data_IF_804388992413
#
_entry.id   IF_804388992413
#
_cell.length_a   1.000
_cell.length_b   1.000
_cell.length_c   1.000
_cell.angle_alpha   90.00
_cell.angle_beta   90.00
_cell.angle_gamma   90.00
#
_symmetry.space_group_name_H-M   'P 1'
#
loop_
_entity.id
_entity.type
_entity.pdbx_description
1 polymer ?
#
# COMPACT_ATOMS: atom_id res chain seq x y z
N UNK A 1 -12.77 29.23 -24.63
CA UNK A 1 -12.30 29.29 -22.59
C UNK A 1 -11.40 28.20 -22.95
N UNK A 2 -9.84 28.60 -22.32
CA UNK A 2 -8.75 27.94 -21.99
C UNK A 2 -9.48 27.14 -21.21
N UNK A 3 -8.48 25.75 -21.32
CA UNK A 3 -8.65 24.84 -20.31
C UNK A 3 -8.20 24.36 -18.79
N UNK A 4 -7.47 26.03 -18.68
CA UNK A 4 -7.03 26.70 -17.35
C UNK A 4 -8.13 27.19 -16.80
N UNK A 5 -9.07 27.74 -17.21
CA UNK A 5 -10.29 28.50 -17.07
C UNK A 5 -11.26 27.17 -16.36
N UNK A 6 -11.51 26.30 -17.47
CA UNK A 6 -12.52 25.18 -16.80
C UNK A 6 -12.03 24.38 -15.81
N UNK A 7 -10.79 23.89 -15.61
CA UNK A 7 -10.10 23.72 -14.61
C UNK A 7 -10.08 24.53 -13.13
N UNK A 8 -9.88 25.90 -12.97
CA UNK A 8 -10.47 26.48 -11.98
C UNK A 8 -11.04 26.69 -11.40
N UNK A 9 -12.39 26.46 -12.42
CA UNK A 9 -13.77 26.94 -11.97
C UNK A 9 -14.49 25.46 -11.41
N UNK A 10 -14.06 24.31 -12.18
CA UNK A 10 -14.00 22.85 -11.82
C UNK A 10 -13.50 22.87 -10.26
N UNK A 11 -12.25 23.09 -10.17
CA UNK A 11 -11.69 23.67 -8.61
C UNK A 11 -12.42 24.00 -7.30
N UNK A 12 -12.76 25.24 -7.72
CA UNK A 12 -13.30 26.13 -6.48
C UNK A 12 -15.08 25.66 -6.70
N UNK A 13 -15.43 25.08 -7.27
CA UNK A 13 -16.73 23.98 -7.37
C UNK A 13 -16.69 22.77 -6.50
N UNK A 14 -15.52 21.96 -6.87
CA UNK A 14 -15.48 21.08 -6.10
C UNK A 14 -15.07 21.44 -4.36
N UNK A 15 -14.30 22.62 -3.85
CA UNK A 15 -13.67 23.13 -2.70
C UNK A 15 -15.39 23.98 -1.77
N UNK A 16 -16.02 24.09 -2.93
CA UNK A 16 -17.64 24.71 -2.10
C UNK A 16 -18.51 23.43 -2.17
N UNK A 17 -18.49 22.77 -2.66
CA UNK A 17 -18.88 21.04 -2.12
C UNK A 17 -18.84 20.71 -0.97
N UNK A 18 -17.59 20.42 -1.00
CA UNK A 18 -16.88 19.85 -0.13
C UNK A 18 -17.19 20.59 1.55
N UNK A 19 -17.15 21.91 1.26
CA UNK A 19 -16.97 22.74 2.40
C UNK A 19 -18.51 22.59 2.70
N UNK A 20 -19.60 22.47 2.22
CA UNK A 20 -20.98 22.81 2.07
C UNK A 20 -21.54 21.13 3.11
N UNK A 21 -20.60 19.85 2.58
CA UNK A 21 -20.74 18.77 2.91
C UNK A 21 -20.77 18.75 4.86
N UNK A 22 -19.50 19.29 4.55
CA UNK A 22 -19.01 19.05 5.67
C UNK A 22 -20.21 20.02 6.92
N UNK A 23 -19.93 21.09 6.61
CA UNK A 23 -21.33 22.08 7.41
C UNK A 23 -22.46 21.17 7.47
N UNK A 24 -23.14 20.36 6.48
CA UNK A 24 -24.21 19.87 6.77
C UNK A 24 -24.28 18.49 7.51
N UNK A 25 -23.12 17.94 7.47
CA UNK A 25 -22.98 16.67 8.35
C UNK A 25 -22.37 17.31 9.45
N UNK A 26 -21.60 18.15 10.04
CA UNK A 26 -21.46 19.31 11.52
C UNK A 26 -22.64 19.13 12.30
N UNK A 27 -24.05 19.89 11.81
CA UNK A 27 -25.32 19.89 12.18
C UNK A 27 -26.29 18.81 12.69
N UNK A 28 -25.84 17.63 11.80
CA UNK A 28 -26.40 16.56 12.18
C UNK A 28 -25.69 15.81 12.97
N UNK A 29 -24.13 15.74 13.40
CA UNK A 29 -23.12 14.66 13.69
C UNK A 29 -23.68 14.45 15.83
N UNK A 30 -24.37 15.18 16.06
CA UNK A 30 -25.07 15.62 17.12
C UNK A 30 -26.77 14.05 17.57
N UNK A 31 -27.05 13.76 16.17
CA UNK A 31 -27.59 12.81 16.40
C UNK A 31 -27.18 11.14 15.86
N UNK A 32 -27.34 10.41 17.35
CA UNK A 32 -26.80 8.72 17.20
C UNK A 32 -27.74 8.06 15.47
N UNK A 33 -28.55 8.63 15.14
CA UNK A 33 -28.85 7.96 13.78
C UNK A 33 -28.07 8.50 12.75
N UNK A 34 -27.25 9.48 12.61
CA UNK A 34 -26.34 9.89 12.00
C UNK A 34 -25.34 8.94 11.77
N UNK A 35 -24.85 8.10 12.50
CA UNK A 35 -23.51 7.37 12.50
C UNK A 35 -23.22 7.13 11.24
N UNK A 36 -24.03 6.06 10.35
CA UNK A 36 -23.41 5.70 9.10
C UNK A 36 -23.32 6.33 8.22
N UNK A 37 -24.03 7.64 7.79
CA UNK A 37 -24.27 8.67 7.00
C UNK A 37 -22.94 9.44 7.29
N UNK A 38 -22.50 9.66 8.59
CA UNK A 38 -20.78 10.21 9.27
C UNK A 38 -19.63 9.73 8.62
N UNK A 39 -19.87 7.92 8.46
CA UNK A 39 -18.93 7.07 8.63
C UNK A 39 -18.80 7.44 7.02
N UNK A 40 -20.05 7.29 6.19
CA UNK A 40 -19.72 6.73 4.85
C UNK A 40 -19.34 8.31 3.96
N UNK A 41 -19.52 9.65 4.86
CA UNK A 41 -18.90 11.00 4.55
C UNK A 41 -17.61 11.01 4.58
N UNK A 42 -17.00 10.74 6.18
CA UNK A 42 -15.58 10.25 6.41
C UNK A 42 -14.53 9.41 5.24
N UNK A 43 -15.53 8.54 4.69
CA UNK A 43 -15.00 7.94 3.34
C UNK A 43 -14.71 8.59 2.29
N UNK A 44 -15.79 9.51 2.20
CA UNK A 44 -16.00 10.00 0.49
C UNK A 44 -14.84 11.78 0.83
N UNK A 45 -14.49 12.31 1.99
CA UNK A 45 -13.34 13.36 2.36
C UNK A 45 -12.30 12.59 2.35
N UNK A 46 -12.09 11.60 2.80
CA UNK A 46 -10.69 10.49 2.84
C UNK A 46 -10.61 10.72 1.49
N UNK A 47 -11.71 10.19 0.14
CA UNK A 47 -11.33 9.65 -0.70
C UNK A 47 -10.63 11.09 -1.51
N UNK A 48 -11.32 12.41 -0.78
CA UNK A 48 -11.02 13.59 -1.99
C UNK A 48 -9.79 14.14 -1.03
N UNK A 49 -9.23 13.96 0.15
CA UNK A 49 -8.10 14.27 0.41
C UNK A 49 -6.67 13.44 -0.37
N UNK A 50 -7.32 12.32 -0.62
CA UNK A 50 -6.34 10.91 -1.43
C UNK A 50 -5.59 11.95 -2.78
N UNK A 51 -7.23 12.39 -3.05
CA UNK A 51 -6.96 12.66 -4.49
C UNK A 51 -6.39 13.63 -4.68
N UNK A 52 -6.44 14.53 -3.80
CA UNK A 52 -5.75 16.12 -3.44
C UNK A 52 -4.03 15.87 -2.89
N UNK A 53 -3.86 14.84 -2.68
CA UNK A 53 -2.87 14.22 -2.09
C UNK A 53 -2.43 14.59 -0.61
N UNK A 54 -3.04 15.24 0.00
CA UNK A 54 -3.01 15.62 1.46
C UNK A 54 -3.31 14.35 2.40
N UNK A 55 -2.12 13.80 2.82
CA UNK A 55 -1.99 12.35 3.50
C UNK A 55 -2.56 12.78 5.03
N UNK A 56 -2.24 13.80 5.65
CA UNK A 56 -2.41 14.23 6.91
C UNK A 56 -4.18 14.20 7.29
N UNK A 57 -5.12 15.15 6.23
CA UNK A 57 -6.31 15.18 6.21
C UNK A 57 -6.95 14.15 6.07
N UNK A 58 -6.56 13.46 5.02
CA UNK A 58 -6.47 11.77 4.85
C UNK A 58 -6.93 10.98 5.77
N UNK A 59 -5.88 11.08 6.90
CA UNK A 59 -5.27 10.26 7.82
C UNK A 59 -6.53 10.56 9.23
N UNK A 60 -6.64 11.94 9.13
CA UNK A 60 -7.80 12.51 10.23
C UNK A 60 -9.39 12.13 9.88
N UNK A 61 -9.35 12.20 8.64
CA UNK A 61 -11.07 11.67 8.00
C UNK A 61 -11.22 10.03 8.64
N UNK A 62 -9.89 9.41 8.16
CA UNK A 62 -10.11 7.92 8.38
C UNK A 62 -10.16 7.74 10.14
N UNK A 63 -9.02 8.31 11.06
CA UNK A 63 -9.63 8.07 12.30
C UNK A 63 -10.94 8.57 12.81
N UNK A 64 -11.19 9.80 11.91
CA UNK A 64 -12.57 10.38 12.51
C UNK A 64 -13.93 8.92 11.70
N UNK A 65 -13.14 8.35 10.95
CA UNK A 65 -14.63 7.02 10.56
C UNK A 65 -14.51 5.90 11.63
N UNK A 66 -13.24 5.98 11.74
CA UNK A 66 -12.94 4.60 12.17
C UNK A 66 -13.37 4.83 13.98
N UNK A 67 -13.43 5.94 14.25
CA UNK A 67 -14.06 6.25 15.93
C UNK A 67 -15.34 5.61 15.86
N UNK A 68 -16.18 7.00 14.91
CA UNK A 68 -16.87 6.36 14.70
C UNK A 68 -18.02 5.09 15.00
N UNK A 69 -16.59 4.12 13.70
CA UNK A 69 -17.17 2.82 14.24
C UNK A 69 -16.98 1.65 15.64
N UNK A 70 -15.95 2.19 16.13
CA UNK A 70 -15.87 2.20 17.58
C UNK A 70 -16.66 2.34 18.03
N UNK A 71 -17.52 3.50 18.32
CA UNK A 71 -18.45 4.07 19.24
C UNK A 71 -19.61 3.34 18.51
N UNK A 72 -19.75 2.54 17.70
CA UNK A 72 -21.02 1.93 17.19
C UNK A 72 -20.47 -0.04 17.88
N UNK A 73 -19.80 -0.14 17.76
CA UNK A 73 -18.98 -1.75 18.18
C UNK A 73 -19.21 -1.34 19.95
N UNK A 74 -18.85 -0.59 20.80
CA UNK A 74 -19.06 -0.07 22.11
C UNK A 74 -20.46 -0.48 22.70
N UNK A 75 -21.53 0.10 21.78
CA UNK A 75 -23.42 -0.45 22.02
C UNK A 75 -23.44 -1.49 21.58
N UNK A 76 -22.96 -2.25 20.25
CA UNK A 76 -23.63 -3.71 19.74
C UNK A 76 -22.73 -4.88 19.98
N UNK A 77 -21.56 -5.32 20.66
CA UNK A 77 -20.34 -5.82 21.05
C UNK A 77 -19.29 -5.30 19.95
N UNK A 78 -18.51 -6.50 20.52
CA UNK A 78 -16.84 -6.29 19.43
C UNK A 78 -16.71 -7.83 18.55
N UNK A 79 -16.36 -7.78 17.63
CA UNK A 79 -16.00 -9.39 16.50
C UNK A 79 -15.55 -10.46 17.44
N UNK A 80 -16.01 -11.11 17.59
CA UNK A 80 -15.88 -12.39 18.85
C UNK A 80 -15.53 -13.29 17.97
N UNK A 81 -15.40 -13.42 16.23
CA UNK A 81 -15.39 -14.46 15.71
C UNK A 81 -14.31 -14.13 14.17
N UNK A 82 -14.63 -14.66 13.07
CA UNK A 82 -14.69 -14.61 11.61
C UNK A 82 -15.51 -13.59 11.06
N UNK A 83 -15.06 -12.86 10.13
CA UNK A 83 -16.25 -11.40 9.70
C UNK A 83 -16.98 -11.73 9.64
N UNK A 84 -17.84 -11.25 8.97
CA UNK A 84 -19.21 -11.25 8.32
C UNK A 84 -20.54 -12.20 9.15
N UNK A 85 -20.54 -12.46 9.92
CA UNK A 85 -21.38 -13.96 11.21
C UNK A 85 -22.16 -12.94 11.66
N UNK A 86 -23.52 -13.16 11.57
CA UNK A 86 -24.77 -12.90 13.07
C UNK A 86 -24.39 -11.35 13.25
N UNK A 87 -25.12 -10.03 12.65
CA UNK A 87 -25.58 -9.13 13.50
C UNK A 87 -26.81 -8.71 13.50
N UNK A 88 -26.76 -8.06 14.76
CA UNK A 88 -27.45 -8.12 15.56
C UNK A 88 -29.02 -7.15 14.70
N UNK A 89 -28.52 -6.32 14.11
CA UNK A 89 -29.63 -5.32 13.52
C UNK A 89 -29.12 -5.26 12.00
N UNK A 90 -30.05 -4.75 10.91
CA UNK A 90 -29.70 -4.72 9.86
C UNK A 90 -28.70 -3.08 9.63
N UNK A 91 -28.53 -2.31 10.39
CA UNK A 91 -27.85 -0.88 9.96
C UNK A 91 -26.83 -1.42 10.36
N UNK A 92 -26.30 -1.98 11.73
CA UNK A 92 -25.01 -2.36 12.04
C UNK A 92 -24.29 -3.55 10.73
N UNK A 93 -24.92 -4.51 10.81
CA UNK A 93 -24.97 -5.39 9.09
C UNK A 93 -24.45 -4.47 8.07
N UNK A 94 -25.14 -3.71 7.70
CA UNK A 94 -24.77 -2.25 6.70
C UNK A 94 -23.28 -2.33 6.94
N UNK A 95 -23.26 -1.13 8.15
CA UNK A 95 -21.60 -0.40 8.46
C UNK A 95 -21.37 -2.00 8.45
N UNK A 96 -20.61 -2.84 8.71
CA UNK A 96 -19.44 -3.90 9.35
C UNK A 96 -19.43 -4.26 8.00
N UNK A 97 -20.79 -4.94 6.92
CA UNK A 97 -20.37 -5.57 5.56
C UNK A 97 -20.13 -4.62 4.64
N UNK A 98 -20.21 -2.99 4.64
CA UNK A 98 -19.83 -1.91 3.29
C UNK A 98 -19.16 -0.65 3.65
N UNK A 99 -19.03 -0.34 5.12
CA UNK A 99 -18.26 0.71 5.34
C UNK A 99 -16.78 0.43 6.50
N UNK A 100 -16.75 -0.61 7.37
CA UNK A 100 -15.96 -1.11 7.91
C UNK A 100 -14.52 -1.44 7.19
N UNK A 101 -14.86 -2.37 5.94
CA UNK A 101 -13.75 -2.60 4.95
C UNK A 101 -13.33 -1.89 3.97
N UNK A 102 -14.26 -0.37 4.09
CA UNK A 102 -13.29 0.29 3.30
C UNK A 102 -12.92 0.98 4.09
N UNK A 103 -12.93 1.14 5.16
CA UNK A 103 -11.92 2.35 6.25
C UNK A 103 -10.94 1.39 6.86
N UNK A 104 -11.05 0.32 6.67
CA UNK A 104 -9.87 -0.72 7.29
C UNK A 104 -8.71 -0.15 6.01
N UNK A 105 -9.57 -0.45 4.71
CA UNK A 105 -8.41 -0.45 3.62
C UNK A 105 -7.65 0.65 3.56
N UNK A 106 -8.51 1.99 4.10
CA UNK A 106 -8.25 3.29 4.12
C UNK A 106 -7.05 3.34 5.35
N UNK A 107 -7.62 3.31 5.80
CA UNK A 107 -6.33 2.64 7.60
C UNK A 107 -4.96 2.26 6.88
N UNK A 108 -5.32 1.45 6.21
CA UNK A 108 -4.02 0.54 5.57
C UNK A 108 -3.13 1.55 4.73
N UNK A 109 -3.95 2.17 3.89
CA UNK A 109 -2.79 3.03 2.89
C UNK A 109 -2.75 4.42 3.67
N UNK A 110 -3.32 5.13 5.20
CA UNK A 110 -2.94 6.03 5.59
C UNK A 110 -1.58 5.76 6.15
N UNK A 111 -1.53 4.35 6.99
CA UNK A 111 -0.48 3.82 7.86
C UNK A 111 0.64 3.81 7.52
N UNK A 112 0.77 3.99 5.74
CA UNK A 112 2.27 3.67 4.87
C UNK A 112 2.30 5.16 5.10
N UNK A 113 1.97 6.41 5.26
CA UNK A 113 2.25 7.27 5.16
C UNK A 113 2.65 8.16 7.14
N UNK A 114 2.30 7.43 7.74
CA UNK A 114 2.98 7.58 9.09
C UNK A 114 1.63 7.66 10.16
N UNK A 115 0.38 7.50 9.58
CA UNK A 115 -0.89 7.53 10.47
C UNK A 115 -1.58 6.65 10.67
N UNK A 116 -0.68 5.69 11.68
CA UNK A 116 -1.70 4.64 11.61
C UNK A 116 -3.10 4.40 12.59
N UNK A 117 -3.75 3.91 12.10
CA UNK A 117 -5.10 4.10 12.81
C UNK A 117 -5.85 2.69 12.64
N UNK A 118 -6.01 2.42 14.31
CA UNK A 118 -6.36 0.66 14.66
C UNK A 118 -7.85 0.06 14.49
N UNK A 119 -7.91 -0.93 13.41
CA UNK A 119 -8.72 -1.38 13.29
C UNK A 119 -8.80 -2.96 12.44
N UNK A 120 -9.63 -3.52 13.20
CA UNK A 120 -9.79 -5.42 12.32
C UNK A 120 -10.85 -5.61 12.59
N UNK A 121 -11.47 -6.39 11.27
CA UNK A 121 -12.84 -6.75 11.19
C UNK A 121 -13.44 -8.24 12.18
N UNK A 122 -12.17 -9.06 11.80
CA UNK A 122 -12.31 -10.26 12.58
C UNK A 122 -11.38 -10.17 14.01
N UNK A 123 -12.00 -10.92 14.90
CA UNK A 123 -11.43 -11.28 16.05
C UNK A 123 -10.21 -11.46 16.35
N UNK A 124 -9.32 -11.06 17.35
CA UNK A 124 -7.96 -11.43 17.58
C UNK A 124 -7.56 -12.46 18.43
N UNK A 125 -6.97 -13.08 17.95
CA UNK A 125 -6.12 -14.03 19.48
C UNK A 125 -5.72 -13.15 20.43
N UNK A 126 -5.16 -13.64 21.49
CA UNK A 126 -4.87 -13.59 22.61
C UNK A 126 -3.39 -12.93 22.10
N UNK A 127 -2.87 -13.10 21.02
CA UNK A 127 -1.37 -12.68 20.50
C UNK A 127 -1.54 -11.35 19.76
N UNK A 128 -3.21 -11.20 19.64
CA UNK A 128 -3.31 -9.55 18.24
C UNK A 128 -3.29 -10.65 16.81
N UNK A 129 -2.86 -11.82 16.57
CA UNK A 129 -3.09 -12.41 15.62
C UNK A 129 -5.10 -12.58 15.14
N UNK A 130 -5.21 -12.22 13.77
CA UNK A 130 -6.55 -12.17 12.91
C UNK A 130 -7.03 -13.54 13.38
N UNK A 131 -8.36 -13.74 13.85
CA UNK A 131 -9.05 -15.41 14.20
C UNK A 131 -10.13 -15.69 12.70
N UNK A 132 -9.81 -17.30 12.03
CA UNK A 132 -10.11 -17.39 11.24
C UNK A 132 -10.81 -19.00 11.18
N UNK A 133 -12.05 -18.67 12.23
CA UNK A 133 -11.93 -19.62 13.19
C UNK A 133 -13.84 -20.52 12.04
N UNK A 134 -14.15 -19.94 11.23
CA UNK A 134 -15.24 -20.44 9.84
C UNK A 134 -14.41 -20.72 8.73
N UNK A 135 -14.94 -20.98 7.58
CA UNK A 135 -14.61 -21.68 6.36
C UNK A 135 -14.89 -20.14 5.66
N UNK A 136 -14.45 -19.59 4.52
CA UNK A 136 -14.59 -18.74 3.95
C UNK A 136 -15.34 -19.46 2.95
N UNK A 137 -16.89 -18.24 2.92
CA UNK A 137 -17.98 -18.31 2.25
C UNK A 137 -18.20 -17.58 1.30
N UNK A 138 -17.30 -16.21 1.00
CA UNK A 138 -17.27 -15.39 0.57
C UNK A 138 -15.88 -14.98 -0.16
N UNK A 139 -15.89 -14.10 -1.40
CA UNK A 139 -14.06 -13.71 -1.67
C UNK A 139 -14.11 -12.45 -0.80
N UNK A 140 -14.99 -11.61 0.10
CA UNK A 140 -15.23 -10.54 0.88
C UNK A 140 -14.35 -10.80 2.19
N UNK A 141 -14.58 -12.05 2.58
CA UNK A 141 -14.33 -12.34 3.36
C UNK A 141 -12.59 -13.26 3.55
N UNK A 142 -12.32 -13.24 2.66
CA UNK A 142 -10.97 -13.90 2.40
C UNK A 142 -10.53 -12.42 2.42
N UNK A 143 -10.87 -11.48 1.50
CA UNK A 143 -10.22 -10.02 1.15
C UNK A 143 -10.52 -9.34 2.71
N UNK A 144 -11.18 -9.28 3.53
CA UNK A 144 -11.20 -8.71 4.80
C UNK A 144 -9.92 -9.61 5.42
N UNK A 145 -9.96 -10.73 5.61
CA UNK A 145 -8.73 -11.38 6.54
C UNK A 145 -7.69 -11.32 5.73
N UNK A 146 -7.36 -10.53 4.54
CA UNK A 146 -5.69 -10.50 3.98
C UNK A 146 -5.04 -8.97 4.44
N UNK A 147 -6.43 -7.96 4.44
CA UNK A 147 -6.62 -6.80 5.50
C UNK A 147 -6.37 -6.82 6.44
N UNK A 148 -6.57 -8.15 7.28
CA UNK A 148 -6.20 -8.01 8.66
C UNK A 148 -5.31 -8.38 9.13
N UNK A 149 -4.47 -9.23 8.21
CA UNK A 149 -3.35 -10.18 8.04
C UNK A 149 -2.37 -8.45 7.97
N UNK A 150 -2.11 -7.98 7.31
CA UNK A 150 -1.41 -7.16 6.30
C UNK A 150 -1.28 -5.80 8.15
N UNK A 151 -2.32 -5.36 8.12
CA UNK A 151 -2.48 -4.66 9.02
C UNK A 151 -1.75 -5.32 10.78
N UNK A 152 -1.91 -6.05 11.06
CA UNK A 152 -0.98 -6.69 12.29
C UNK A 152 0.59 -6.81 11.62
N UNK A 153 0.58 -7.14 10.52
CA UNK A 153 1.87 -7.58 9.99
C UNK A 153 2.60 -6.24 10.08
N UNK A 154 2.10 -4.91 9.30
CA UNK A 154 2.88 -3.77 9.89
C UNK A 154 3.20 -3.17 10.87
N UNK A 155 2.53 -3.32 12.03
CA UNK A 155 2.70 -2.84 13.32
C UNK A 155 3.67 -3.72 14.13
N UNK A 156 4.09 -5.09 13.59
CA UNK A 156 5.17 -6.26 14.41
C UNK A 156 6.50 -5.20 14.30
N UNK A 157 6.63 -4.30 13.01
CA UNK A 157 7.75 -3.82 13.10
C UNK A 157 7.86 -2.47 13.54
N UNK A 158 6.64 -2.00 14.48
CA UNK A 158 6.65 -1.17 14.92
C UNK A 158 6.88 -0.77 16.89
N UNK A 159 6.30 -2.12 17.08
CA UNK A 159 6.58 -2.21 18.95
C UNK A 159 7.33 -3.83 19.33
N UNK A 160 8.38 -3.29 20.26
CA UNK A 160 9.03 -4.51 20.77
C UNK A 160 10.59 -4.71 20.18
N UNK A 161 11.37 -5.72 21.21
CA UNK A 161 12.47 -6.26 21.22
C UNK A 161 12.56 -6.89 20.20
N UNK A 162 13.39 -7.24 19.60
CA UNK A 162 14.01 -8.16 18.46
C UNK A 162 13.06 -9.82 18.21
N UNK A 163 13.19 -10.04 19.39
CA UNK A 163 12.42 -11.48 19.73
C UNK A 163 11.04 -11.45 19.72
N UNK A 164 10.61 -10.67 19.96
CA UNK A 164 8.91 -10.45 20.50
C UNK A 164 8.61 -10.09 19.54
N UNK A 165 9.33 -9.33 18.04
CA UNK A 165 9.29 -8.85 16.74
C UNK A 165 8.90 -11.05 15.94
N UNK A 166 9.70 -11.57 15.96
CA UNK A 166 10.39 -12.80 15.34
C UNK A 166 8.97 -13.65 16.40
N UNK A 167 8.68 -13.60 17.13
CA UNK A 167 7.48 -13.93 17.91
C UNK A 167 5.99 -14.01 17.00
N UNK A 168 5.87 -12.68 17.17
CA UNK A 168 4.76 -12.58 16.06
C UNK A 168 4.52 -12.38 14.96
N UNK A 169 6.23 -12.43 14.50
CA UNK A 169 6.15 -12.99 12.59
C UNK A 169 5.50 -14.14 12.30
N UNK A 170 6.53 -15.65 13.26
CA UNK A 170 5.65 -16.64 13.52
C UNK A 170 4.49 -16.95 13.55
N UNK A 171 3.64 -16.32 14.82
CA UNK A 171 2.09 -16.43 14.26
C UNK A 171 1.00 -15.92 13.34
N UNK A 172 1.70 -14.74 13.10
CA UNK A 172 1.28 -14.11 11.95
C UNK A 172 1.26 -14.83 10.87
N UNK A 173 2.62 -15.60 10.22
CA UNK A 173 2.63 -16.52 9.39
C UNK A 173 1.97 -18.16 9.35
N UNK A 174 1.63 -18.48 11.02
CA UNK A 174 0.17 -19.26 10.60
C UNK A 174 -1.05 -19.06 10.57
N UNK A 175 -1.23 -17.94 10.83
CA UNK A 175 -1.97 -16.68 10.44
C UNK A 175 -2.53 -16.86 9.15
N UNK A 176 -1.62 -16.81 8.51
CA UNK A 176 -1.51 -16.51 7.00
C UNK A 176 -1.59 -17.82 6.41
N UNK A 177 -1.00 -19.17 6.60
CA UNK A 177 -1.33 -19.80 6.14
C UNK A 177 -2.71 -20.98 6.42
N UNK A 178 -3.33 -21.14 7.46
CA UNK A 178 -4.62 -21.08 7.62
C UNK A 178 -5.50 -20.00 6.85
N UNK A 179 -5.03 -19.02 6.65
CA UNK A 179 -5.61 -18.27 5.87
C UNK A 179 -6.11 -18.76 4.50
N UNK A 180 -4.56 -18.96 4.27
CA UNK A 180 -4.40 -19.57 2.52
C UNK A 180 -5.57 -20.80 2.38
N UNK A 181 -5.12 -21.70 2.98
CA UNK A 181 -6.07 -22.84 3.08
C UNK A 181 -7.54 -22.70 3.12
N UNK A 182 -8.38 -21.63 3.60
CA UNK A 182 -9.26 -21.38 3.94
C UNK A 182 -9.78 -20.62 2.18
N UNK A 183 -9.05 -20.04 1.57
CA UNK A 183 -8.74 -19.49 0.41
C UNK A 183 -8.93 -20.52 -0.63
N UNK A 184 -8.02 -21.22 -0.69
CA UNK A 184 -7.62 -22.33 -1.81
C UNK A 184 -9.13 -23.23 -1.51
N UNK A 185 -9.42 -23.50 -0.41
CA UNK A 185 -10.99 -24.63 -0.25
C UNK A 185 -11.76 -23.53 -0.85
N UNK A 186 -12.12 -22.17 -0.59
CA UNK A 186 -13.19 -21.64 -1.08
C UNK A 186 -13.29 -21.27 -3.04
N UNK A 187 -12.41 -21.28 -3.54
CA UNK A 187 -11.54 -21.25 -4.73
C UNK A 187 -12.08 -22.76 -5.07
N UNK A 188 -11.54 -23.99 -4.82
CA UNK A 188 -11.75 -25.00 -5.10
C UNK A 188 -12.98 -25.64 -4.95
N UNK A 189 -14.15 -24.89 -4.19
CA UNK A 189 -15.65 -24.95 -4.48
C UNK A 189 -16.10 -24.11 -5.21
N UNK A 190 -15.83 -23.15 -5.63
CA UNK A 190 -16.76 -21.96 -6.04
C UNK A 190 -16.06 -21.36 -7.50
N UNK A 191 -14.73 -21.67 -7.78
CA UNK A 191 -13.89 -20.99 -9.02
C UNK A 191 -14.46 -21.13 -10.31
N UNK A 192 -14.88 -22.26 -10.85
CA UNK A 192 -16.16 -22.48 -11.62
C UNK A 192 -17.37 -22.06 -12.04
N UNK A 193 -17.63 -21.20 -10.90
CA UNK A 193 -18.99 -20.31 -10.81
C UNK A 193 -18.91 -18.62 -11.47
N UNK A 194 -17.94 -18.49 -11.22
CA UNK A 194 -17.28 -17.00 -10.71
C UNK A 194 -17.49 -16.42 -12.43
N UNK A 195 -17.85 -15.15 -12.10
CA UNK A 195 -17.61 -14.34 -13.35
C UNK A 195 -16.26 -13.87 -13.38
N UNK A 196 -15.77 -12.83 -14.40
CA UNK A 196 -15.08 -12.54 -14.47
C UNK A 196 -14.56 -11.34 -13.38
N UNK A 197 -15.47 -10.60 -12.69
CA UNK A 197 -15.33 -9.80 -11.87
C UNK A 197 -14.55 -10.74 -10.24
N UNK A 198 -15.54 -11.66 -9.80
CA UNK A 198 -14.71 -12.80 -9.13
C UNK A 198 -13.51 -13.43 -9.13
N UNK A 199 -13.26 -13.66 -10.75
CA UNK A 199 -11.96 -13.93 -11.14
C UNK A 199 -11.33 -12.88 -10.85
N UNK A 200 -11.19 -11.49 -10.91
CA UNK A 200 -10.24 -10.31 -10.93
C UNK A 200 -10.45 -10.04 -9.37
N UNK A 201 -10.86 -10.22 -8.83
CA UNK A 201 -11.11 -10.05 -6.71
C UNK A 201 -10.47 -11.11 -6.57
N UNK A 202 -10.23 -12.57 -6.62
CA UNK A 202 -9.74 -13.84 -6.39
C UNK A 202 -8.40 -13.47 -6.46
N UNK A 203 -7.99 -13.35 -7.79
CA UNK A 203 -6.65 -13.04 -8.24
C UNK A 203 -5.67 -11.41 -7.60
N UNK A 204 -6.78 -10.28 -7.38
CA UNK A 204 -6.01 -9.54 -6.49
C UNK A 204 -6.00 -9.80 -5.14
N UNK A 205 -6.93 -10.91 -4.35
CA UNK A 205 -6.63 -11.20 -2.87
C UNK A 205 -5.19 -12.29 -3.19
N UNK A 206 -5.22 -13.02 -4.16
CA UNK A 206 -3.81 -13.90 -4.36
C UNK A 206 -2.80 -13.00 -4.44
N UNK A 207 -2.38 -11.82 -5.26
CA UNK A 207 -1.13 -10.90 -5.06
C UNK A 207 -1.02 -10.79 -3.87
N UNK A 208 -2.13 -9.98 -3.24
CA UNK A 208 -2.04 -9.56 -1.69
C UNK A 208 -1.23 -9.97 -0.91
N UNK A 209 -1.65 -12.14 -1.16
CA UNK A 209 -1.03 -12.55 -0.45
C UNK A 209 0.12 -13.54 -0.31
N UNK A 210 0.24 -13.41 -1.84
CA UNK A 210 2.13 -13.13 -2.45
C UNK A 210 2.73 -12.39 -1.93
N UNK A 211 2.68 -11.79 -1.66
CA UNK A 211 3.53 -9.73 -1.42
C UNK A 211 3.33 -10.24 0.24
N UNK A 212 2.66 -10.48 0.86
CA UNK A 212 2.40 -10.33 2.37
C UNK A 212 3.17 -11.77 2.61
N UNK A 213 3.02 -13.05 2.38
CA UNK A 213 3.79 -14.15 2.47
C UNK A 213 5.41 -13.70 2.66
N UNK A 214 5.59 -13.56 1.44
CA UNK A 214 7.09 -12.94 1.49
C UNK A 214 7.63 -11.99 2.47
N UNK A 215 6.97 -10.88 2.34
CA UNK A 215 7.14 -9.91 3.35
C UNK A 215 7.30 -10.16 5.22
N UNK A 216 6.47 -10.95 5.62
CA UNK A 216 6.81 -12.07 6.37
C UNK A 216 7.71 -12.80 6.66
N UNK A 217 7.68 -13.28 5.60
CA UNK A 217 8.77 -13.95 5.86
C UNK A 217 10.41 -13.52 5.93
N UNK A 218 10.43 -12.48 5.06
CA UNK A 218 11.67 -11.77 5.27
C UNK A 218 11.84 -10.55 6.34
N UNK A 219 10.80 -10.48 7.06
CA UNK A 219 10.58 -9.32 8.03
C UNK A 219 11.86 -9.16 9.02
N UNK A 220 12.23 -10.62 9.90
CA UNK A 220 12.69 -10.84 10.85
C UNK A 220 14.32 -10.43 10.12
N UNK A 221 14.59 -10.32 9.36
CA UNK A 221 15.87 -10.27 8.44
C UNK A 221 16.34 -8.81 8.47
N UNK A 222 17.81 -8.99 8.58
CA UNK A 222 18.47 -7.41 8.90
C UNK A 222 19.14 -7.38 7.21
N UNK A 223 19.23 -8.78 6.71
CA UNK A 223 20.24 -8.75 5.23
C UNK A 223 18.71 -8.47 4.30
N UNK A 224 19.46 -7.89 3.46
CA UNK A 224 18.37 -7.23 1.95
C UNK A 224 19.01 -8.82 1.35
N UNK A 225 19.74 -9.47 1.10
CA UNK A 225 19.88 -10.85 0.65
C UNK A 225 18.99 -12.13 0.74
N UNK A 226 17.69 -11.88 2.17
CA UNK A 226 16.64 -12.69 2.28
C UNK A 226 15.55 -12.34 1.31
N UNK A 227 15.56 -11.61 0.69
CA UNK A 227 14.54 -11.35 -0.70
C UNK A 227 14.72 -12.43 -1.63
N UNK A 228 16.26 -12.74 -1.61
CA UNK A 228 16.13 -13.28 -3.17
C UNK A 228 15.84 -14.90 -3.20
N UNK A 229 15.47 -15.43 -2.13
CA UNK A 229 14.78 -16.51 -1.96
C UNK A 229 13.31 -17.28 -2.76
N UNK A 230 12.86 -15.75 -3.11
CA UNK A 230 11.29 -15.43 -3.02
C UNK A 230 11.33 -15.50 -4.54
N UNK A 231 11.89 -16.14 -5.38
CA UNK A 231 12.07 -15.83 -6.97
C UNK A 231 10.45 -16.02 -7.73
N UNK A 232 9.99 -17.42 -6.99
CA UNK A 232 8.69 -18.05 -7.72
C UNK A 232 7.75 -17.39 -7.10
N UNK A 233 7.88 -16.44 -6.29
CA UNK A 233 6.29 -15.71 -5.62
C UNK A 233 6.69 -14.28 -6.58
N UNK A 234 8.04 -13.52 -6.95
CA UNK A 234 8.08 -12.05 -7.81
C UNK A 234 7.29 -12.80 -9.43
N UNK A 235 7.73 -14.02 -9.79
CA UNK A 235 7.45 -14.38 -11.07
C UNK A 235 5.47 -14.43 -10.69
N UNK A 236 5.06 -15.31 -10.06
CA UNK A 236 3.82 -15.19 -10.05
C UNK A 236 2.90 -14.07 -9.46
N UNK A 237 3.53 -13.27 -8.84
CA UNK A 237 3.00 -11.63 -8.81
C UNK A 237 3.10 -11.05 -10.32
N UNK A 238 4.19 -11.39 -10.95
CA UNK A 238 3.99 -10.56 -12.21
C UNK A 238 2.99 -11.02 -12.88
N UNK A 239 2.91 -12.44 -13.00
CA UNK A 239 1.75 -13.21 -14.09
C UNK A 239 1.00 -13.08 -13.81
N UNK A 240 0.37 -12.62 -12.38
CA UNK A 240 -1.01 -12.42 -12.12
C UNK A 240 -1.42 -10.92 -12.26
N UNK A 241 -0.21 -9.75 -11.52
CA UNK A 241 -0.56 -8.70 -12.55
C UNK A 241 -0.76 -8.18 -13.77
N UNK A 242 0.26 -8.74 -14.67
CA UNK A 242 0.05 -9.15 -15.66
C UNK A 242 -1.37 -9.55 -16.13
N UNK A 243 -1.79 -10.26 -16.15
CA UNK A 243 -3.12 -11.02 -16.08
C UNK A 243 -4.45 -9.86 -16.10
N UNK A 244 -4.20 -9.23 -14.76
CA UNK A 244 -5.28 -7.95 -14.53
C UNK A 244 -5.26 -7.16 -14.97
N UNK A 245 -3.95 -6.75 -16.04
CA UNK A 245 -3.64 -5.35 -16.35
C UNK A 245 -4.32 -5.43 -17.78
N UNK A 246 -4.18 -6.49 -18.21
CA UNK A 246 -4.65 -6.73 -19.88
C UNK A 246 -6.13 -7.09 -19.81
N UNK A 247 -6.82 -7.88 -18.94
CA UNK A 247 -8.14 -7.76 -18.73
C UNK A 247 -8.52 -6.31 -18.63
N UNK A 248 -7.89 -5.12 -18.64
CA UNK A 248 -8.50 -4.13 -17.82
C UNK A 248 -8.64 -2.41 -19.04
N UNK A 249 -7.79 -3.56 -20.32
CA UNK A 249 -8.05 -2.44 -21.40
C UNK A 249 -9.07 -1.95 -22.16
N UNK A 250 -10.14 -2.50 -21.71
CA UNK A 250 -11.44 -2.28 -22.45
C UNK A 250 -11.89 -0.95 -22.00
N UNK A 251 -11.19 -0.07 -21.55
CA UNK A 251 -12.06 0.80 -20.77
C UNK A 251 -10.85 2.02 -21.36
N UNK A 252 -11.34 2.68 -22.68
CA UNK A 252 -11.08 4.32 -22.55
C UNK A 252 -9.77 5.31 -22.51
N UNK A 253 -8.26 4.34 -22.19
CA UNK A 253 -7.47 4.80 -21.81
C UNK A 253 -7.17 5.63 -20.61
N UNK A 254 -8.34 6.01 -19.72
CA UNK A 254 -8.48 7.16 -19.06
C UNK A 254 -7.23 6.51 -17.28
N UNK A 255 -6.95 7.39 -16.92
CA UNK A 255 -6.09 7.34 -15.59
C UNK A 255 -7.08 6.95 -14.30
N UNK A 256 -6.88 5.64 -14.27
CA UNK A 256 -8.12 5.20 -13.00
C UNK A 256 -7.73 5.36 -11.48
N UNK A 257 -8.52 6.07 -10.54
CA UNK A 257 -8.18 6.71 -9.56
C UNK A 257 -9.22 5.13 -8.44
N UNK A 258 -8.64 4.71 -8.06
CA UNK A 258 -9.02 3.40 -6.90
C UNK A 258 -8.88 4.08 -5.44
N UNK A 259 -10.01 3.51 -4.67
CA UNK A 259 -10.03 3.71 -3.05
C UNK A 259 -9.26 2.67 -2.40
N UNK A 260 -9.04 1.84 -3.18
CA UNK A 260 -8.44 0.32 -2.41
C UNK A 260 -7.08 0.18 -3.03
N UNK A 261 -6.48 -0.61 -1.73
CA UNK A 261 -5.10 -0.93 -1.61
C UNK A 261 -4.84 -2.17 -2.99
N UNK A 262 -4.38 -2.17 -3.86
CA UNK A 262 -4.27 -2.99 -4.93
C UNK A 262 -3.42 -3.66 -5.60
N UNK A 263 -2.80 -3.30 -7.04
CA UNK A 263 -1.85 -3.53 -7.60
C UNK A 263 0.13 -3.00 -7.17
N UNK A 264 -0.31 -1.68 -7.01
CA UNK A 264 0.79 -0.81 -6.98
C UNK A 264 1.45 -1.40 -5.28
N UNK A 265 1.02 -1.78 -4.11
CA UNK A 265 2.06 -2.52 -3.46
C UNK A 265 2.59 -3.59 -3.52
N UNK A 266 2.32 -4.63 -3.80
CA UNK A 266 3.00 -5.97 -4.42
C UNK A 266 3.54 -5.61 -5.41
N UNK A 267 3.40 -4.56 -6.00
CA UNK A 267 4.20 -4.10 -7.66
C UNK A 267 6.35 -3.45 -6.86
N UNK A 268 5.61 -3.22 -5.50
CA UNK A 268 6.87 -2.17 -4.69
C UNK A 268 7.50 -3.39 -4.43
N UNK A 269 7.21 -4.69 -4.17
CA UNK A 269 7.90 -5.18 -3.71
C UNK A 269 8.81 -6.55 -4.48
N UNK A 270 8.50 -6.66 -6.29
CA UNK A 270 9.10 -6.61 -7.38
C UNK A 270 10.18 -5.54 -7.84
N UNK A 271 9.93 -4.27 -7.68
CA UNK A 271 10.85 -3.29 -8.72
C UNK A 271 11.60 -3.18 -7.91
N UNK A 272 11.63 -2.96 -6.62
CA UNK A 272 12.21 -2.40 -5.20
C UNK A 272 13.18 -3.28 -4.75
N UNK A 273 12.08 -4.58 -3.93
CA UNK A 273 12.72 -5.58 -3.07
C UNK A 273 13.98 -6.76 -3.70
N UNK A 274 13.00 -6.86 -4.67
CA UNK A 274 13.60 -8.08 -5.62
C UNK A 274 14.95 -7.54 -6.29
N UNK A 275 15.80 -8.36 -6.38
CA UNK A 275 17.34 -8.13 -7.04
C UNK A 275 17.68 -8.57 -8.22
N UNK A 276 16.84 -9.96 -8.83
CA UNK A 276 16.75 -10.29 -9.77
C UNK A 276 16.48 -9.47 -10.96
N UNK A 277 17.34 -8.70 -11.78
CA UNK A 277 17.43 -7.93 -12.55
C UNK A 277 16.29 -7.94 -14.22
N UNK A 278 16.16 -9.11 -14.51
CA UNK A 278 15.22 -8.94 -15.44
C UNK A 278 13.47 -9.43 -14.72
N UNK A 279 13.25 -9.53 -13.79
CA UNK A 279 11.86 -9.47 -12.99
C UNK A 279 11.49 -8.30 -12.57
N UNK A 280 12.57 -7.57 -12.13
CA UNK A 280 12.58 -5.82 -11.50
C UNK A 280 11.95 -5.41 -12.72
N UNK A 281 12.85 -4.96 -14.10
CA UNK A 281 12.40 -4.42 -14.97
C UNK A 281 10.95 -4.92 -15.47
N UNK A 282 10.04 -6.38 -15.14
CA UNK A 282 8.84 -6.61 -15.45
C UNK A 282 8.22 -5.80 -14.51
N UNK A 283 8.50 -5.82 -13.30
CA UNK A 283 7.68 -5.46 -12.50
C UNK A 283 7.39 -4.06 -12.50
N UNK A 284 8.61 -2.83 -13.12
CA UNK A 284 8.65 -1.52 -13.31
C UNK A 284 7.48 -1.34 -14.56
N UNK A 285 7.86 -2.39 -15.30
CA UNK A 285 6.86 -2.26 -16.97
C UNK A 285 5.23 -2.48 -16.25
N UNK A 286 4.95 -3.03 -15.67
CA UNK A 286 3.98 -3.52 -14.98
C UNK A 286 3.39 -2.19 -14.31
N UNK A 287 4.09 -1.37 -13.12
CA UNK A 287 4.28 -0.01 -12.63
C UNK A 287 3.68 0.84 -14.20
N UNK A 288 4.69 1.23 -14.88
CA UNK A 288 4.01 2.24 -16.06
C UNK A 288 2.60 1.55 -16.76
N UNK A 289 2.71 0.64 -17.08
CA UNK A 289 1.24 -0.21 -18.16
C UNK A 289 0.22 -0.53 -16.88
N UNK A 290 0.12 -0.49 -15.68
CA UNK A 290 -1.40 -0.17 -15.08
C UNK A 290 -1.73 1.72 -14.65
N UNK A 291 -1.04 2.47 -15.30
CA UNK A 291 -1.22 3.99 -15.38
C UNK A 291 -2.73 3.77 -14.17
N UNK A 292 -2.17 3.84 -13.04
CA UNK A 292 -3.10 3.99 -11.88
C UNK A 292 -2.87 4.67 -10.44
N UNK A 293 -3.70 5.12 -9.73
CA UNK A 293 -3.67 5.71 -8.61
C UNK A 293 -4.22 4.71 -7.75
N UNK A 294 -4.01 4.17 -6.56
CA UNK A 294 -4.56 3.61 -5.62
C UNK A 294 -4.47 4.44 -4.20
N UNK A 295 -5.65 5.15 -3.73
CA UNK A 295 -5.62 6.37 -2.93
C UNK A 295 -4.41 7.21 -3.05
N UNK A 296 -3.29 7.27 -1.96
CA UNK A 296 -1.92 8.29 -1.63
C UNK A 296 -1.24 7.36 -2.92
N UNK A 297 -1.16 5.94 -3.45
CA UNK A 297 -0.12 5.46 -4.23
C UNK A 297 -0.36 5.80 -5.47
N UNK A 298 0.35 6.58 -6.68
CA UNK A 298 1.23 6.67 -7.72
C UNK A 298 1.44 5.86 -8.64
N UNK A 299 0.96 5.04 -9.76
CA UNK A 299 2.07 3.91 -10.20
C UNK A 299 3.10 4.29 -11.21
N UNK A 300 2.95 5.97 -11.06
CA UNK A 300 3.69 6.69 -12.62
C UNK A 300 5.23 6.92 -11.39
N UNK A 301 4.84 7.78 -9.91
CA UNK A 301 5.89 8.29 -9.19
C UNK A 301 6.34 7.30 -8.82
N UNK A 302 5.67 5.84 -8.20
CA UNK A 302 6.98 4.74 -8.03
C UNK A 302 7.43 4.35 -9.04
N UNK A 303 6.84 4.13 -10.16
CA UNK A 303 7.80 3.45 -11.18
C UNK A 303 9.06 4.65 -11.46
N UNK A 304 9.18 6.25 -11.44
CA UNK A 304 10.27 6.64 -11.29
C UNK A 304 11.42 6.64 -10.21
N UNK A 305 10.52 6.68 -8.81
CA UNK A 305 11.41 6.24 -8.14
C UNK A 305 12.61 5.28 -8.37
N UNK A 306 11.23 3.53 -8.34
CA UNK A 306 12.24 2.84 -8.41
C UNK A 306 13.27 1.99 -9.46
N UNK A 307 12.72 2.98 -10.79
CA UNK A 307 13.74 2.83 -11.81
C UNK A 307 14.76 3.70 -11.40
N UNK A 308 14.88 4.95 -10.45
CA UNK A 308 16.30 5.25 -9.66
C UNK A 308 17.09 4.35 -8.85
N UNK A 309 16.25 3.76 -7.92
CA UNK A 309 16.81 3.01 -7.12
C UNK A 309 17.47 1.89 -7.80
N UNK A 310 16.55 0.98 -9.18
CA UNK A 310 17.34 0.23 -9.84
C UNK A 310 19.13 0.28 -10.25
N UNK A 311 18.41 1.68 -10.74
CA UNK A 311 19.99 2.19 -11.56
C UNK A 311 21.18 2.60 -10.80
N UNK A 312 20.81 2.67 -9.40
CA UNK A 312 22.03 2.77 -8.22
C UNK A 312 22.77 1.29 -8.04
N UNK A 313 21.60 0.65 -7.75
CA UNK A 313 21.85 -0.56 -7.34
C UNK A 313 22.50 -1.45 -7.93
N UNK A 314 21.63 -1.48 -9.27
CA UNK A 314 22.64 -2.19 -10.86
C UNK A 314 23.89 -1.41 -11.37
N UNK A 315 24.21 -0.31 -11.07
CA UNK A 315 25.09 0.59 -11.41
C UNK A 315 26.69 -0.18 -10.47
N UNK A 316 26.48 -1.34 -9.68
CA UNK A 316 27.38 -2.42 -9.25
C UNK A 316 27.74 -3.34 -9.54
N UNK A 317 26.48 -3.64 -10.51
CA UNK A 317 26.57 -5.04 -10.89
C UNK A 317 28.13 -5.31 -11.86
N UNK A 318 29.08 -5.93 -11.96
CA UNK A 318 30.40 -6.48 -12.62
C UNK A 318 29.08 -7.33 -13.82
N UNK A 319 29.77 -6.42 -14.94
CA UNK A 319 29.72 -7.75 -16.53
C UNK A 319 30.36 -8.30 -16.59
N UNK A 320 30.54 -10.02 -16.14
CA UNK A 320 31.23 -10.65 -16.22
C UNK A 320 31.11 -11.28 -18.06
N UNK A 321 32.10 -10.38 -19.05
CA UNK A 321 32.51 -10.47 -20.19
C UNK A 321 33.31 -11.94 -20.43
N UNK A 322 32.39 -12.73 -21.07
CA UNK A 322 32.90 -13.84 -21.75
C UNK A 322 31.90 -15.43 -21.09
N UNK A 323 30.90 -15.31 -20.68
CA UNK A 323 29.89 -16.34 -20.32
C UNK A 323 28.54 -16.65 -21.03
N UNK A 324 28.24 -17.88 -21.74
CA UNK A 324 27.14 -17.75 -23.06
C UNK A 324 26.01 -17.71 -22.06
N UNK A 325 26.10 -18.37 -20.72
CA UNK A 325 24.76 -17.76 -19.75
C UNK A 325 24.59 -16.25 -19.34
N UNK A 326 23.66 -15.36 -19.27
CA UNK A 326 23.56 -14.28 -19.22
C UNK A 326 23.44 -14.76 -17.27
N UNK A 327 24.02 -15.30 -16.51
CA UNK A 327 24.10 -15.29 -15.00
C UNK A 327 23.81 -14.17 -14.54
N UNK A 328 22.76 -12.80 -14.62
CA UNK A 328 22.71 -11.27 -13.84
C UNK A 328 23.74 -11.91 -12.45
N UNK A 329 24.58 -12.01 -12.15
CA UNK A 329 24.72 -11.10 -10.39
C UNK A 329 24.17 -10.19 -10.16
N UNK A 330 23.87 -10.24 -9.19
CA UNK A 330 22.63 -9.81 -8.28
C UNK A 330 23.10 -8.54 -7.16
N UNK A 331 22.22 -7.73 -7.46
CA UNK A 331 23.03 -6.18 -6.56
C UNK A 331 23.63 -6.32 -5.50
N UNK A 332 24.98 -6.17 -5.17
CA UNK A 332 25.44 -6.20 -3.96
C UNK A 332 24.87 -5.81 -2.62
N UNK A 333 25.18 -6.53 -1.46
CA UNK A 333 24.20 -5.92 0.16
C UNK A 333 24.81 -4.56 0.26
N UNK A 334 25.51 -3.62 0.20
CA UNK A 334 26.08 -2.73 0.13
C UNK A 334 25.44 -1.40 -0.80
N UNK A 335 25.11 -1.96 -1.66
CA UNK A 335 24.54 -1.25 -2.92
C UNK A 335 23.31 -1.26 -2.53
N UNK A 336 22.35 -1.65 -1.68
CA UNK A 336 21.00 -2.07 -1.17
C UNK A 336 20.97 -0.61 -0.77
N UNK A 337 19.07 0.13 -1.39
CA UNK A 337 18.69 0.84 -0.86
C UNK A 337 17.73 0.31 0.23
N UNK A 338 17.72 0.64 1.57
CA UNK A 338 17.33 -0.10 2.54
C UNK A 338 15.95 0.37 2.73
N UNK A 339 15.56 1.79 2.80
CA UNK A 339 14.59 2.87 2.97
C UNK A 339 14.94 4.02 1.71
N UNK A 340 13.75 4.44 1.84
CA UNK A 340 13.41 5.77 0.89
C UNK A 340 11.88 6.64 1.03
N UNK A 341 12.71 8.18 1.24
CA UNK A 341 11.13 9.28 1.18
C UNK A 341 11.22 9.80 0.33
N UNK A 342 10.00 10.52 -0.52
CA UNK A 342 9.98 11.03 -1.66
C UNK A 342 8.83 11.72 -1.12
N UNK A 343 8.80 12.96 -1.39
CA UNK A 343 8.04 14.32 -1.30
C UNK A 343 8.17 15.39 -2.54
N UNK A 344 6.86 15.71 -2.46
CA UNK A 344 6.56 16.43 -3.90
C UNK A 344 7.43 18.45 -3.32
N UNK A 345 7.70 19.04 -4.16
CA UNK A 345 8.11 20.14 -3.72
C UNK A 345 7.11 21.15 -3.85
N UNK A 346 7.05 22.41 -3.53
CA UNK A 346 6.05 22.97 -3.14
C UNK A 346 6.00 24.17 -4.46
N UNK A 347 6.54 23.81 -5.90
CA UNK A 347 6.46 24.46 -7.09
C UNK A 347 5.98 23.39 -8.32
N UNK A 348 3.84 24.10 -8.32
CA UNK A 348 3.10 23.05 -8.55
C UNK A 348 3.56 22.89 -10.04
N UNK A 349 4.88 23.53 -10.68
CA UNK A 349 4.73 23.52 -11.93
C UNK A 349 5.26 22.78 -12.70
N UNK A 350 6.24 22.02 -12.14
CA UNK A 350 7.00 21.26 -12.65
C UNK A 350 7.65 19.78 -11.84
N UNK A 351 6.82 18.99 -11.32
CA UNK A 351 6.09 17.75 -11.20
C UNK A 351 7.46 17.14 -10.19
N UNK A 352 8.30 18.05 -9.60
CA UNK A 352 9.45 17.72 -8.82
C UNK A 352 9.35 17.37 -7.18
N UNK A 353 10.41 16.14 -7.29
CA UNK A 353 9.92 15.30 -6.04
C UNK A 353 11.81 15.70 -5.25
N UNK A 354 11.24 15.97 -4.10
CA UNK A 354 12.80 15.28 -3.35
C UNK A 354 12.43 13.77 -2.54
N UNK A 355 14.13 13.13 -3.85
CA UNK A 355 14.26 11.94 -3.03
C UNK A 355 14.85 11.12 -1.74
N UNK A 356 14.68 10.83 -0.87
CA UNK A 356 15.85 10.93 -0.26
C UNK A 356 16.07 9.18 0.07
N UNK A 357 16.84 9.10 0.34
CA UNK A 357 17.64 7.45 0.07
C UNK A 357 18.04 6.42 1.00
N UNK A 358 18.23 5.77 1.51
CA UNK A 358 18.82 5.35 2.98
C UNK A 358 19.63 3.99 2.71
N UNK A 359 21.43 4.52 2.72
CA UNK A 359 22.01 3.16 2.41
C UNK A 359 22.93 2.47 3.50
N UNK A 360 23.32 1.83 3.48
CA UNK A 360 24.50 0.80 4.55
C UNK A 360 25.69 0.16 3.57
N UNK A 361 26.22 1.30 2.95
CA UNK A 361 27.27 0.91 2.20
C UNK A 361 28.71 0.34 2.83
N UNK A 362 28.87 0.02 4.42
CA UNK A 362 29.46 -0.73 5.64
C UNK A 362 28.94 -1.75 5.75
N UNK A 363 28.06 -2.24 5.02
CA UNK A 363 27.38 -3.28 6.17
C UNK A 363 27.87 -4.38 6.19
N UNK A 364 27.80 -5.63 7.09
CA UNK A 364 26.54 -5.19 8.30
C UNK A 364 26.70 -4.34 9.41
N UNK A 365 27.67 -2.99 9.53
CA UNK A 365 27.71 -2.01 10.55
C UNK A 365 26.49 -1.33 10.27
N UNK A 366 25.66 -1.02 11.41
CA UNK A 366 24.78 -0.06 11.37
C UNK A 366 24.83 1.56 10.99
N UNK A 367 25.72 2.30 10.40
CA UNK A 367 25.79 3.12 9.75
C UNK A 367 25.51 3.28 8.66
N UNK A 368 24.27 4.21 9.02
CA UNK A 368 22.93 4.48 7.77
C UNK A 368 23.46 5.73 6.90
N UNK A 369 23.87 6.05 5.47
CA UNK A 369 23.97 7.06 4.83
C UNK A 369 22.85 7.15 4.37
N UNK A 370 22.38 8.87 4.35
CA UNK A 370 21.39 9.83 3.51
C UNK A 370 21.99 10.07 2.24
N UNK A 371 21.51 9.81 1.18
CA UNK A 371 21.65 10.62 -0.04
C UNK A 371 20.12 11.27 -0.40
N UNK A 372 20.30 12.75 -0.82
CA UNK A 372 19.30 13.30 -1.81
C UNK A 372 19.02 13.57 -2.66
N UNK A 373 18.34 13.57 -3.65
CA UNK A 373 18.10 13.98 -5.33
C UNK A 373 17.18 14.85 -5.60
N UNK A 374 16.61 15.00 -6.53
CA UNK A 374 15.55 15.53 -7.24
C UNK A 374 14.97 14.79 -8.63
N UNK A 375 13.78 14.49 -8.09
CA UNK A 375 13.46 13.55 -9.69
C UNK A 375 12.29 14.57 -9.96
N UNK A 376 12.62 14.66 -11.67
CA UNK A 376 11.09 15.06 -12.47
C UNK A 376 10.36 14.17 -12.89
N UNK A 377 9.33 14.22 -12.50
CA UNK A 377 8.64 12.97 -13.23
C UNK A 377 8.74 13.03 -14.83
N UNK A 378 8.06 14.00 -15.03
CA UNK A 378 7.53 14.50 -16.42
C UNK A 378 9.05 14.08 -17.47
N UNK A 379 10.05 14.73 -16.29
CA UNK A 379 11.56 14.25 -17.64
C UNK A 379 11.63 12.52 -17.83
N UNK A 380 11.33 11.47 -16.20
CA UNK A 380 11.45 10.39 -16.39
C UNK A 380 10.49 9.66 -16.97
N UNK A 381 9.21 10.16 -17.11
CA UNK A 381 8.38 9.78 -18.06
C UNK A 381 8.21 9.87 -19.40
N UNK A 382 9.09 10.81 -20.03
CA UNK A 382 8.97 11.23 -21.20
C UNK A 382 10.04 10.81 -22.21
N UNK A 383 11.15 10.56 -21.69
CA UNK A 383 12.20 9.32 -22.24
C UNK A 383 11.93 8.52 -23.03
N UNK A 384 10.44 7.63 -22.99
CA UNK A 384 9.88 6.80 -24.08
C UNK A 384 8.71 7.05 -24.53
N UNK A 385 7.35 7.83 -24.09
CA UNK A 385 6.49 8.17 -24.64
C UNK A 385 5.83 9.26 -24.22
N UNK A 386 5.52 9.59 -25.17
CA UNK A 386 4.42 11.55 -24.66
C UNK A 386 2.98 11.15 -23.95
N UNK A 387 3.04 11.28 -22.84
CA UNK A 387 1.54 11.47 -22.19
C UNK A 387 1.92 12.48 -20.99
N UNK A 388 2.01 13.72 -20.43
CA UNK A 388 1.72 14.10 -19.30
C UNK A 388 0.24 14.29 -18.58
N UNK A 389 0.75 14.28 -17.73
CA UNK A 389 -1.05 14.16 -16.40
C UNK A 389 -0.42 15.52 -15.92
N UNK A 390 -1.30 16.08 -14.94
CA UNK A 390 -1.54 17.01 -14.02
C UNK A 390 -0.89 17.03 -12.78
N UNK A 391 0.47 17.48 -12.30
CA UNK A 391 0.81 17.57 -11.39
C UNK A 391 0.41 17.19 -9.88
N UNK A 392 0.81 15.80 -9.45
CA UNK A 392 0.61 15.52 -8.24
C UNK A 392 0.55 16.37 -7.02
N UNK A 393 -0.15 17.05 -6.42
CA UNK A 393 0.03 18.19 -5.00
C UNK A 393 0.92 17.37 -4.13
N UNK A 394 1.66 18.68 -3.37
CA UNK A 394 2.55 18.06 -2.01
C UNK A 394 2.24 17.33 -0.91
N UNK A 395 2.96 16.32 -0.96
CA UNK A 395 2.74 15.59 0.50
C UNK A 395 3.44 16.43 1.61
N UNK A 396 2.86 16.41 2.86
CA UNK A 396 3.78 16.58 4.16
C UNK A 396 4.03 15.74 4.58
N UNK A 397 5.05 15.29 4.97
CA UNK A 397 6.02 14.15 5.43
C UNK A 397 5.34 13.48 7.47
N UNK A 398 4.63 12.49 7.16
CA UNK A 398 5.15 11.80 8.34
C UNK A 398 5.76 10.06 8.21
N UNK A 399 6.62 9.50 8.82
CA UNK A 399 7.45 8.32 8.94
C UNK A 399 6.74 7.53 8.23
N UNK A 400 7.10 6.69 7.23
CA UNK A 400 6.58 5.65 6.32
C UNK A 400 6.78 4.52 6.83
N UNK A 401 6.10 3.88 6.91
CA UNK A 401 5.72 2.40 7.71
C UNK A 401 5.92 1.34 6.41
N UNK A 402 6.37 0.55 5.74
CA UNK A 402 5.94 -0.19 5.19
C UNK A 402 6.36 -1.39 5.26
N UNK A 403 5.30 -2.45 4.62
CA UNK A 403 5.14 -3.62 4.84
C UNK A 403 6.64 -4.80 4.36
N UNK A 404 7.38 -3.72 3.31
CA UNK A 404 8.69 -4.08 2.66
C UNK A 404 10.35 -3.82 3.59
N UNK A 405 9.93 -3.37 4.59
CA UNK A 405 11.44 -2.87 5.06
C UNK A 405 11.93 -3.92 6.13
N UNK A 406 13.57 -4.14 5.83
CA UNK A 406 14.55 -5.20 6.50
C UNK A 406 14.65 -4.21 7.97
N UNK A 407 14.59 -4.88 8.87
CA UNK A 407 15.76 -4.40 10.26
C UNK A 407 14.74 -3.37 10.55
N UNK A 408 15.60 -2.63 11.63
CA UNK A 408 14.88 -2.13 12.68
C UNK A 408 14.19 -0.57 12.10
N UNK A 409 13.49 0.25 12.79
CA UNK A 409 12.79 1.11 12.29
C UNK A 409 13.52 1.74 12.62
N UNK A 410 14.44 2.64 11.44
CA UNK A 410 15.42 4.26 11.73
C UNK A 410 15.04 4.97 12.01
N UNK A 411 14.99 5.52 13.29
CA UNK A 411 14.23 7.00 13.65
C UNK A 411 15.36 7.82 12.94
N UNK A 412 14.56 8.60 11.85
CA UNK A 412 14.67 9.70 10.71
C UNK A 412 15.44 10.42 12.16
N UNK A 413 16.26 10.87 11.99
CA UNK A 413 16.76 12.18 12.47
C UNK A 413 16.12 13.43 12.08
N UNK A 414 15.49 14.18 13.35
CA UNK A 414 15.04 15.35 12.95
C UNK A 414 15.66 16.26 11.69
N UNK A 415 14.96 16.31 10.71
CA UNK A 415 15.75 17.51 9.85
C UNK A 415 16.86 18.28 10.54
N UNK A 416 17.88 18.53 10.79
CA UNK A 416 19.06 19.73 10.47
C UNK A 416 20.38 19.12 10.67
N UNK A 417 20.70 17.26 11.55
CA UNK A 417 21.88 17.34 11.84
C UNK A 417 23.30 16.87 10.91
N UNK A 418 22.61 16.61 9.76
CA UNK A 418 23.51 15.70 8.48
C UNK A 418 23.27 16.42 7.09
N UNK A 419 23.23 17.53 6.65
CA UNK A 419 23.72 17.91 5.69
C UNK A 419 25.09 18.17 5.88
N UNK A 420 25.82 17.36 6.01
CA UNK A 420 27.61 17.61 5.32
C UNK A 420 27.27 17.29 3.90
N UNK A 421 28.29 18.76 3.55
CA UNK A 421 27.90 18.71 2.06
C UNK A 421 29.15 17.73 1.72
N UNK A 422 28.79 17.33 0.05
CA UNK A 422 29.89 16.49 -0.62
C UNK A 422 29.94 17.45 -2.00
#
# INVERSE_FOLDING_TARGET
MSRTTTEKDSLKFALQSYNRAINMILKNASDPTSIPLVAVASIVFTCFECLWGDSKAAAAHVASGIGLLKMLRDKSGQPSGSWGQHYRNFELAFVEKNVAPVLCTLSLCVAEFGYPAEIYLNALDVNGCPVFDQPFRELSQARVGIIDIITAAMRTGQDGSPNSQLGKAAQLRAALELWKMRFDDLVLRQERSWDHQKLTAANLVRVMWQATAVGLSVGPSADETAWDAHREAYEEIIRLVGSLIVRSEDTLGLPRFHFEMGLISPLHLVAWKCRWPDLRRKGLALLRASSRRECLYDSKLYYAVFSRIMAIEEGHLIRKIGQQSVEYDLPPEQARIHHFVCEALSSAEDNIYRLRLFLRPSWPNPECRLQTEHLCLDSVLAQEDGVSLPAAPTMEKPPVVNLFRTGPVLTIPETNALETAA
#
